data_IF_148439021513
#
_entry.id   IF_148439021513
#
_cell.length_a   1.000
_cell.length_b   1.000
_cell.length_c   1.000
_cell.angle_alpha   90.00
_cell.angle_beta   90.00
_cell.angle_gamma   90.00
#
_symmetry.space_group_name_H-M   'P 1'
#
loop_
_entity.id
_entity.type
_entity.pdbx_description
1 polymer ?
#
# COMPACT_ATOMS: atom_id res chain seq x y z
N UNK A 1 15.14 17.24 -2.54
CA UNK A 1 14.17 16.63 -2.22
C UNK A 1 14.67 16.58 -0.81
N UNK A 2 13.37 16.53 0.33
CA UNK A 2 13.69 16.38 1.14
C UNK A 2 13.64 15.52 2.05
N UNK A 3 14.85 14.83 2.52
CA UNK A 3 14.82 13.50 2.38
C UNK A 3 14.62 12.73 3.51
N UNK A 4 13.37 13.44 3.76
CA UNK A 4 12.20 12.28 4.40
C UNK A 4 11.66 11.65 3.80
N UNK A 5 10.91 11.38 3.07
CA UNK A 5 10.46 10.94 1.68
C UNK A 5 11.20 9.59 1.18
N UNK A 6 12.91 9.43 2.02
CA UNK A 6 13.38 9.22 0.94
C UNK A 6 13.78 7.72 2.20
N UNK A 7 12.92 7.57 3.25
CA UNK A 7 13.32 7.27 4.16
C UNK A 7 12.22 6.32 4.50
N UNK A 8 12.86 4.81 4.87
CA UNK A 8 11.83 4.16 4.72
C UNK A 8 10.82 3.97 6.32
N UNK A 9 11.34 4.82 7.25
CA UNK A 9 10.67 4.85 8.25
C UNK A 9 9.22 5.61 8.15
N UNK A 10 9.48 6.94 7.48
CA UNK A 10 8.68 7.78 7.08
C UNK A 10 6.89 7.51 6.43
N UNK A 11 7.42 6.10 5.97
CA UNK A 11 5.85 5.10 5.48
C UNK A 11 5.03 4.32 6.61
N UNK A 12 5.57 4.31 7.87
CA UNK A 12 5.10 3.65 8.99
C UNK A 12 4.91 4.28 10.29
N UNK A 13 6.44 5.01 10.87
CA UNK A 13 5.84 5.95 12.19
C UNK A 13 5.48 7.54 11.62
N UNK A 14 5.61 8.18 10.37
CA UNK A 14 4.54 9.59 10.36
C UNK A 14 2.85 9.16 10.48
N UNK A 15 2.45 8.42 10.06
CA UNK A 15 1.02 7.83 9.99
C UNK A 15 0.72 7.37 10.99
N UNK A 16 1.16 6.71 11.71
CA UNK A 16 0.80 5.95 13.21
C UNK A 16 1.18 7.39 13.74
N UNK A 17 2.41 8.03 14.06
CA UNK A 17 1.83 9.36 14.75
C UNK A 17 0.75 10.67 14.42
N UNK A 18 0.73 10.60 13.47
CA UNK A 18 -0.85 11.44 13.03
C UNK A 18 -1.80 10.52 13.48
N UNK A 19 -2.26 9.39 13.40
CA UNK A 19 -3.35 8.76 14.04
C UNK A 19 -3.45 8.40 15.37
N UNK A 20 -1.91 8.41 15.63
CA UNK A 20 -1.77 8.27 17.75
C UNK A 20 -2.79 10.36 17.88
N UNK A 21 -2.16 11.39 17.33
CA UNK A 21 -2.15 12.19 17.72
C UNK A 21 -4.17 12.67 17.30
N UNK A 22 -4.53 12.11 15.67
CA UNK A 22 -6.06 12.18 15.61
C UNK A 22 -6.71 11.76 16.87
N UNK A 23 -6.18 10.42 16.83
CA UNK A 23 -6.81 9.88 18.55
C UNK A 23 -7.21 10.67 20.10
N UNK A 24 -5.94 11.65 20.20
CA UNK A 24 -6.04 12.62 21.30
C UNK A 24 -6.77 13.53 20.99
N UNK A 25 -6.95 14.01 19.99
CA UNK A 25 -8.01 15.32 19.61
C UNK A 25 -9.34 14.89 19.36
N UNK A 26 -9.47 13.44 18.92
CA UNK A 26 -11.04 13.10 18.37
C UNK A 26 -11.91 12.41 19.91
N UNK A 27 -11.42 11.66 20.81
CA UNK A 27 -11.43 11.53 22.06
C UNK A 27 -11.41 11.68 23.15
N UNK A 28 -12.35 11.61 24.24
CA UNK A 28 -12.40 12.05 25.63
C UNK A 28 -12.14 10.84 26.21
N UNK A 29 -10.27 10.28 26.28
CA UNK A 29 -9.79 9.13 26.58
C UNK A 29 -10.27 8.51 27.84
N UNK A 30 -10.86 7.28 28.54
CA UNK A 30 -11.26 6.66 29.49
C UNK A 30 -9.67 6.20 30.14
N UNK A 31 -10.02 6.20 31.80
CA UNK A 31 -8.88 6.11 32.04
C UNK A 31 -7.39 5.02 31.89
N UNK A 32 -6.12 4.85 31.94
CA UNK A 32 -5.62 3.99 30.93
C UNK A 32 -5.12 3.66 29.63
N UNK A 33 -6.19 3.84 28.83
CA UNK A 33 -6.44 3.88 27.00
C UNK A 33 -5.08 4.81 27.00
N UNK A 34 -4.93 5.53 27.28
CA UNK A 34 -3.87 6.68 26.64
C UNK A 34 -2.07 6.07 27.00
N UNK A 35 -1.85 4.85 27.98
CA UNK A 35 -0.53 4.45 27.93
C UNK A 35 -0.73 3.36 26.15
N UNK A 36 -1.45 2.95 26.03
CA UNK A 36 -0.98 2.10 24.74
C UNK A 36 -1.02 3.09 23.44
N UNK A 37 -1.46 4.79 23.00
CA UNK A 37 -0.81 5.77 22.53
C UNK A 37 0.26 5.95 22.47
N UNK A 38 0.79 6.18 24.15
CA UNK A 38 1.97 6.24 24.30
C UNK A 38 2.80 5.52 23.79
N UNK A 39 2.73 4.26 24.39
CA UNK A 39 3.67 2.82 23.57
C UNK A 39 3.64 2.80 22.19
N UNK A 40 2.45 2.95 21.43
CA UNK A 40 2.55 3.02 19.79
C UNK A 40 3.31 4.71 19.73
N UNK A 41 3.38 5.55 19.99
CA UNK A 41 3.87 6.76 19.62
C UNK A 41 5.78 6.83 20.26
N UNK A 42 6.24 6.15 21.16
CA UNK A 42 7.23 5.80 21.78
C UNK A 42 8.08 4.80 20.91
N UNK A 43 7.04 3.83 20.28
CA UNK A 43 7.77 2.68 19.51
C UNK A 43 8.00 3.30 17.93
N UNK A 44 7.05 4.21 17.48
CA UNK A 44 7.62 5.09 15.86
C UNK A 44 8.78 5.85 16.28
N UNK A 45 8.43 6.62 17.76
CA UNK A 45 10.16 7.78 18.06
C UNK A 45 11.28 6.66 17.95
N UNK A 46 11.58 5.42 18.57
CA UNK A 46 12.63 4.53 19.09
C UNK A 46 12.70 3.85 17.60
N UNK A 47 11.79 3.67 16.25
CA UNK A 47 11.85 3.31 15.08
C UNK A 47 12.37 4.50 13.86
N UNK A 48 12.21 5.75 14.39
CA UNK A 48 12.40 7.18 13.46
C UNK A 48 14.17 7.02 13.96
N UNK A 49 14.45 7.14 15.37
CA UNK A 49 15.99 7.04 15.39
C UNK A 49 16.51 6.31 15.10
N UNK A 50 16.22 4.76 15.05
CA UNK A 50 17.25 4.08 14.46
C UNK A 50 17.13 4.01 12.63
N UNK A 51 16.32 4.90 12.30
CA UNK A 51 16.09 4.30 10.99
C UNK A 51 17.49 5.69 10.45
N UNK A 52 17.45 7.09 11.61
CA UNK A 52 18.08 8.02 11.25
C UNK A 52 19.73 7.30 11.51
N UNK A 53 19.76 6.47 12.42
CA UNK A 53 21.61 6.11 12.48
C UNK A 53 22.00 4.98 11.58
N UNK A 54 20.84 4.14 11.32
CA UNK A 54 21.14 3.02 9.85
C UNK A 54 21.34 3.54 8.36
N UNK A 55 20.99 5.12 8.65
CA UNK A 55 21.00 6.11 7.26
C UNK A 55 20.21 5.35 6.03
N UNK A 56 19.68 4.10 5.97
CA UNK A 56 19.14 3.52 4.88
C UNK A 56 18.36 4.56 3.84
N UNK A 57 18.40 5.03 2.77
CA UNK A 57 17.53 5.60 1.71
C UNK A 57 17.08 4.99 1.03
N UNK A 58 15.92 4.89 0.18
CA UNK A 58 15.61 4.64 -0.97
C UNK A 58 16.14 5.43 -2.24
N UNK A 59 16.18 4.51 -3.35
CA UNK A 59 17.77 5.20 -4.40
C UNK A 59 17.23 6.37 -4.95
N UNK A 60 18.43 7.13 -5.43
CA UNK A 60 17.71 8.44 -5.75
C UNK A 60 16.84 8.52 -6.89
N UNK A 61 16.25 9.68 -7.09
CA UNK A 61 15.15 9.81 -7.90
C UNK A 61 15.53 9.52 -9.48
N UNK A 62 16.53 10.03 -9.89
CA UNK A 62 17.17 10.39 -10.70
C UNK A 62 17.49 8.75 -11.44
N UNK A 63 18.11 7.39 -10.58
CA UNK A 63 17.72 5.95 -10.55
C UNK A 63 16.35 5.72 -11.48
N UNK A 64 15.18 6.18 -10.08
CA UNK A 64 14.19 6.16 -11.04
C UNK A 64 13.52 6.35 -12.44
N UNK A 65 14.03 7.59 -12.41
CA UNK A 65 13.92 8.02 -13.82
C UNK A 65 14.68 7.88 -14.78
N UNK A 66 16.01 7.56 -14.67
CA UNK A 66 16.59 6.96 -15.98
C UNK A 66 16.39 5.04 -16.25
N UNK A 67 15.72 4.61 -15.22
CA UNK A 67 14.82 3.28 -15.77
C UNK A 67 14.04 2.94 -16.38
N UNK A 68 14.43 2.60 -17.84
CA UNK A 68 13.24 2.43 -18.23
C UNK A 68 12.61 0.62 -18.29
N UNK A 69 11.43 0.86 -18.40
CA UNK A 69 10.59 -0.72 -18.02
C UNK A 69 10.30 -1.04 -19.66
N UNK A 70 9.85 -0.14 -19.68
CA UNK A 70 8.73 -0.81 -21.49
C UNK A 70 10.45 -0.93 -22.72
N UNK A 71 9.67 -2.23 -22.94
CA UNK A 71 10.68 -3.08 -24.34
C UNK A 71 11.77 -3.52 -23.50
N UNK A 72 11.53 -4.10 -22.19
CA UNK A 72 12.43 -4.98 -21.09
C UNK A 72 12.14 -5.97 -20.82
N UNK A 73 13.04 -7.41 -20.67
CA UNK A 73 12.30 -7.94 -20.28
C UNK A 73 11.34 -8.56 -18.99
N UNK A 74 11.71 -7.55 -17.83
CA UNK A 74 10.74 -6.85 -16.63
C UNK A 74 10.03 -6.63 -17.22
N UNK A 75 9.44 -5.10 -18.42
CA UNK A 75 8.39 -4.99 -18.96
C UNK A 75 7.36 -5.66 -19.73
N UNK A 76 8.23 -6.58 -20.22
CA UNK A 76 7.28 -8.04 -21.02
C UNK A 76 6.76 -8.98 -19.53
N UNK A 77 7.17 -9.22 -18.86
CA UNK A 77 6.72 -10.12 -17.56
C UNK A 77 5.80 -9.41 -16.94
N UNK A 78 5.28 -8.16 -16.83
CA UNK A 78 4.86 -7.17 -16.29
C UNK A 78 3.63 -6.82 -16.35
N UNK A 79 3.61 -6.84 -18.05
CA UNK A 79 2.41 -6.73 -18.82
C UNK A 79 1.55 -8.34 -19.75
N UNK A 80 2.29 -9.23 -19.24
CA UNK A 80 1.79 -10.55 -18.98
C UNK A 80 0.85 -10.74 -17.65
N UNK A 81 1.78 -10.38 -16.85
CA UNK A 81 1.21 -10.41 -15.20
C UNK A 81 -0.09 -9.30 -15.43
N UNK A 82 -0.37 -8.36 -16.11
CA UNK A 82 -1.18 -7.38 -15.99
C UNK A 82 -2.34 -7.81 -16.22
N UNK A 83 -2.16 -8.32 -17.57
CA UNK A 83 -3.19 -9.23 -19.25
C UNK A 83 -3.58 -10.23 -17.62
N UNK A 84 -3.12 -11.22 -17.01
CA UNK A 84 -3.48 -11.81 -16.07
C UNK A 84 -4.16 -11.56 -14.96
N UNK A 85 -4.09 -10.37 -14.38
CA UNK A 85 -5.00 -9.50 -13.48
C UNK A 85 -6.28 -9.26 -13.85
N UNK A 86 -6.19 -8.36 -15.59
CA UNK A 86 -7.31 -7.83 -16.27
C UNK A 86 -8.11 -8.86 -15.99
N UNK A 87 -7.95 -10.18 -16.35
CA UNK A 87 -8.91 -11.40 -16.94
C UNK A 87 -9.37 -11.71 -15.77
N UNK A 88 -8.78 -12.10 -14.58
CA UNK A 88 -9.47 -12.17 -13.12
C UNK A 88 -10.11 -10.98 -12.37
N UNK A 89 -9.83 -9.75 -12.70
CA UNK A 89 -10.86 -8.76 -12.49
C UNK A 89 -12.00 -8.97 -13.48
N UNK A 90 -12.37 -9.14 -14.97
CA UNK A 90 -13.30 -9.57 -15.73
C UNK A 90 -14.01 -10.29 -15.23
N UNK A 91 -13.38 -11.74 -14.78
CA UNK A 91 -14.34 -12.83 -14.46
C UNK A 91 -15.18 -12.39 -13.02
N UNK A 92 -14.47 -11.60 -12.45
CA UNK A 92 -15.11 -11.07 -10.77
C UNK A 92 -16.64 -10.56 -11.28
N UNK A 93 -16.08 -9.73 -12.45
CA UNK A 93 -17.47 -9.04 -12.45
C UNK A 93 -18.33 -9.19 -13.17
N UNK A 94 -17.65 -10.70 -14.32
CA UNK A 94 -18.59 -11.68 -14.89
C UNK A 94 -19.55 -12.84 -14.55
N UNK A 95 -19.11 -12.78 -13.52
CA UNK A 95 -19.53 -14.44 -12.72
C UNK A 95 -20.29 -13.62 -11.37
N UNK A 96 -19.93 -13.10 -10.73
CA UNK A 96 -20.36 -12.24 -9.61
C UNK A 96 -21.64 -11.05 -9.87
N UNK A 97 -22.15 -10.77 -8.66
CA UNK A 97 -23.18 -9.43 -8.96
C UNK A 97 -22.15 -8.30 -8.04
N UNK A 98 -22.08 -7.30 -9.58
CA UNK A 98 -21.22 -6.42 -8.79
C UNK A 98 -21.83 -5.52 -7.76
N UNK A 99 -20.65 -5.77 -6.48
CA UNK A 99 -21.23 -5.23 -5.32
C UNK A 99 -21.88 -3.44 -5.27
N UNK A 100 -21.33 -2.36 -6.15
CA UNK A 100 -21.66 -1.14 -6.26
C UNK A 100 -23.50 -0.69 -7.04
N UNK A 101 -23.59 -2.00 -7.43
CA UNK A 101 -24.78 -1.88 -8.66
C UNK A 101 -26.03 -2.82 -7.98
N UNK A 102 -25.74 -3.79 -7.46
CA UNK A 102 -26.79 -5.14 -6.56
C UNK A 102 -27.21 -4.81 -5.31
N UNK A 103 -25.89 -5.33 -4.87
CA UNK A 103 -25.61 -4.86 -3.10
C UNK A 103 -24.68 -4.49 -2.15
N UNK A 104 -24.11 -3.75 -2.24
CA UNK A 104 -23.09 -3.06 -1.35
C UNK A 104 -22.51 -4.10 -0.08
N UNK A 105 -23.28 -4.85 0.42
CA UNK A 105 -23.00 -5.53 1.40
C UNK A 105 -22.46 -6.98 1.24
N UNK A 106 -23.03 -7.45 0.24
CA UNK A 106 -22.28 -8.33 -0.43
C UNK A 106 -20.79 -8.58 -1.00
N UNK A 107 -20.55 -7.74 -1.04
CA UNK A 107 -18.62 -7.64 -0.78
C UNK A 107 -18.09 -8.51 0.46
N UNK A 108 -19.02 -8.34 1.74
CA UNK A 108 -18.77 -9.28 2.86
C UNK A 108 -19.18 -10.27 2.81
N UNK A 109 -19.48 -11.11 1.96
CA UNK A 109 -19.93 -12.75 2.02
C UNK A 109 -19.09 -12.94 0.39
N UNK A 110 -18.33 -13.85 1.26
CA UNK A 110 -17.46 -14.37 -0.23
C UNK A 110 -17.64 -15.65 -0.38
N UNK A 111 -18.39 -16.15 -1.14
CA UNK A 111 -18.21 -17.31 -1.80
C UNK A 111 -16.76 -18.27 -2.01
N UNK A 112 -16.28 -19.24 -1.70
CA UNK A 112 -15.19 -19.39 -1.74
C UNK A 112 -14.56 -19.66 -3.02
N UNK A 113 -15.06 -19.66 -4.28
CA UNK A 113 -14.84 -19.39 -5.50
C UNK A 113 -14.40 -18.51 -5.64
N UNK A 114 -15.24 -17.35 -5.42
CA UNK A 114 -15.32 -16.12 -5.29
C UNK A 114 -13.88 -15.35 -4.91
N UNK A 115 -14.16 -15.92 -3.42
CA UNK A 115 -12.46 -15.94 -2.75
C UNK A 115 -10.61 -15.66 -3.68
N UNK A 116 -11.14 -17.25 -4.46
CA UNK A 116 -9.96 -17.18 -5.25
C UNK A 116 -9.90 -16.75 -6.25
N UNK A 117 -10.82 -16.15 -6.67
CA UNK A 117 -11.03 -15.02 -7.69
C UNK A 117 -10.19 -13.38 -7.39
N UNK A 118 -10.41 -13.56 -6.88
CA UNK A 118 -10.44 -12.03 -5.62
C UNK A 118 -8.72 -12.11 -4.98
N UNK A 119 -8.22 -13.24 -4.95
CA UNK A 119 -6.58 -13.24 -4.16
C UNK A 119 -6.17 -12.62 -5.79
N UNK A 120 -6.23 -13.07 -6.99
CA UNK A 120 -5.71 -12.31 -8.36
C UNK A 120 -6.53 -11.19 -8.27
N UNK A 121 -7.57 -11.02 -8.34
CA UNK A 121 -8.41 -9.81 -8.78
C UNK A 121 -7.44 -8.49 -7.96
N UNK A 122 -7.38 -8.62 -6.62
CA UNK A 122 -6.84 -8.04 -5.95
C UNK A 122 -5.35 -7.21 -6.07
N UNK A 123 -4.91 -8.00 -6.89
CA UNK A 123 -3.71 -7.08 -7.83
C UNK A 123 -3.84 -5.99 -8.30
N UNK A 124 -5.30 -5.25 -8.60
CA UNK A 124 -5.39 -4.21 -9.78
C UNK A 124 -4.83 -3.41 -9.29
N UNK A 125 -4.36 -3.21 -8.14
CA UNK A 125 -3.68 -1.49 -7.64
C UNK A 125 -2.12 -1.52 -8.22
N UNK A 126 -1.77 -2.74 -9.16
CA UNK A 126 -0.14 -2.77 -9.85
C UNK A 126 -0.30 -2.22 -11.22
N UNK A 127 -2.04 -1.60 -11.65
CA UNK A 127 -2.17 -1.85 -13.12
C UNK A 127 -1.62 -0.43 -13.57
N UNK A 128 -2.17 0.58 -12.40
CA UNK A 128 -1.65 1.70 -13.07
C UNK A 128 0.05 2.02 -13.04
N UNK A 129 0.47 1.27 -11.70
CA UNK A 129 1.86 1.47 -12.41
C UNK A 129 2.49 0.74 -12.96
N UNK A 130 2.09 -0.50 -13.76
CA UNK A 130 2.79 -1.13 -14.96
C UNK A 130 2.45 -0.42 -15.98
N UNK A 131 0.87 0.39 -15.88
CA UNK A 131 0.67 1.25 -17.20
C UNK A 131 1.52 2.70 -17.32
N UNK A 132 1.84 2.91 -16.03
CA UNK A 132 2.93 4.31 -16.31
C UNK A 132 4.63 3.87 -16.58
N UNK A 133 4.75 2.54 -16.40
CA UNK A 133 6.12 2.35 -16.52
C UNK A 133 6.24 1.63 -17.69
N UNK A 134 5.38 0.43 -17.88
CA UNK A 134 5.64 -0.26 -19.09
C UNK A 134 5.27 -0.39 -20.40
N UNK A 135 4.18 0.58 -20.38
CA UNK A 135 3.39 0.79 -21.92
C UNK A 135 4.03 2.40 -22.33
N UNK A 136 4.70 2.42 -23.33
CA UNK A 136 4.56 3.34 -24.46
C UNK A 136 3.58 3.98 -25.13
N UNK A 137 2.59 3.25 -25.54
CA UNK A 137 1.24 3.66 -26.38
C UNK A 137 0.33 4.39 -25.34
N UNK A 138 -0.23 5.69 -25.71
CA UNK A 138 -1.20 6.45 -24.99
C UNK A 138 -2.19 5.82 -24.41
N UNK A 139 -3.18 4.89 -25.54
CA UNK A 139 -4.01 4.26 -25.09
C UNK A 139 -4.19 2.97 -24.48
N UNK A 140 -3.36 2.15 -24.42
CA UNK A 140 -3.07 1.09 -23.59
C UNK A 140 -3.16 1.58 -22.10
N UNK A 141 -1.98 2.61 -22.06
CA UNK A 141 -1.66 3.13 -20.60
C UNK A 141 -2.57 3.48 -20.09
N UNK A 142 -3.48 4.62 -20.58
CA UNK A 142 -4.75 5.07 -19.84
C UNK A 142 -5.69 3.68 -19.47
N UNK A 143 -5.35 3.00 -20.35
CA UNK A 143 -6.42 1.84 -19.98
C UNK A 143 -6.18 0.95 -19.12
N UNK A 144 -5.21 0.86 -18.71
CA UNK A 144 -4.62 0.12 -16.89
C UNK A 144 -4.44 0.77 -16.02
N UNK A 145 -4.77 2.39 -16.59
CA UNK A 145 -4.57 3.10 -14.97
C UNK A 145 -6.03 3.06 -15.01
N UNK A 146 -7.42 3.19 -15.56
CA UNK A 146 -8.56 3.51 -16.17
C UNK A 146 -8.75 2.17 -15.15
N UNK A 147 -8.67 0.88 -15.64
CA UNK A 147 -9.29 -0.35 -14.91
C UNK A 147 -8.46 -0.47 -13.87
N UNK A 148 -7.40 -0.05 -13.53
CA UNK A 148 -6.97 -0.30 -11.90
C UNK A 148 -7.41 0.83 -10.66
N UNK A 149 -8.24 1.61 -11.38
CA UNK A 149 -9.16 2.21 -10.45
C UNK A 149 -10.74 1.91 -10.60
N UNK A 150 -11.09 1.82 -11.98
CA UNK A 150 -12.75 1.95 -11.88
C UNK A 150 -12.92 0.54 -10.85
N UNK A 151 -12.06 -0.87 -11.30
CA UNK A 151 -12.36 -1.92 -10.80
C UNK A 151 -12.44 -2.18 -9.41
N UNK A 152 -11.78 -1.36 -8.61
CA UNK A 152 -11.93 -1.33 -7.06
C UNK A 152 -13.52 -0.43 -6.68
N UNK A 153 -13.96 0.25 -7.34
CA UNK A 153 -15.03 1.51 -7.42
C UNK A 153 -16.31 0.28 -7.48
N UNK A 154 -16.12 -0.13 -8.40
CA UNK A 154 -17.49 -1.66 -9.02
C UNK A 154 -17.43 -2.29 -7.80
N UNK A 155 -16.34 -3.01 -6.98
CA UNK A 155 -15.99 -3.72 -6.16
C UNK A 155 -16.00 -3.13 -4.78
N UNK A 156 -16.57 -1.74 -4.84
CA UNK A 156 -16.54 -1.60 -3.24
C UNK A 156 -15.19 -1.40 -2.46
N UNK A 157 -14.09 -1.81 -2.50
CA UNK A 157 -12.84 -2.20 -2.14
C UNK A 157 -12.01 -0.62 -2.23
N UNK A 158 -12.19 0.47 -1.06
CA UNK A 158 -11.43 1.32 -0.43
C UNK A 158 -9.89 0.82 -0.62
N UNK A 159 -9.52 -0.11 -0.02
CA UNK A 159 -7.95 -0.63 0.12
C UNK A 159 -7.17 -0.18 -0.93
N UNK A 160 -8.07 -1.07 -2.28
CA UNK A 160 -7.30 -1.10 -3.66
C UNK A 160 -7.39 0.01 -4.58
N UNK A 161 -8.50 0.97 -4.36
CA UNK A 161 -8.14 2.53 -4.81
C UNK A 161 -7.26 3.48 -3.86
N UNK A 162 -7.12 2.80 -3.05
CA UNK A 162 -5.84 3.79 -1.94
C UNK A 162 -4.67 2.78 -2.41
N UNK A 163 -4.23 2.16 -2.85
CA UNK A 163 -2.78 1.48 -3.17
C UNK A 163 -2.56 1.70 -4.33
N UNK A 164 -3.83 1.74 -5.54
CA UNK A 164 -3.31 2.16 -6.37
C UNK A 164 -2.78 3.95 -6.81
N UNK A 165 -3.74 5.01 -5.86
CA UNK A 165 -3.80 6.41 -5.49
C UNK A 165 -1.94 6.73 -5.07
N UNK A 166 -1.81 6.03 -4.50
CA UNK A 166 -0.19 6.20 -3.31
C UNK A 166 0.62 5.40 -4.13
N UNK A 167 0.32 4.23 -5.06
CA UNK A 167 1.43 4.03 -6.23
C UNK A 167 1.21 5.34 -7.31
N UNK A 168 0.54 5.71 -7.93
CA UNK A 168 0.67 6.65 -8.56
C UNK A 168 1.16 8.01 -8.43
N UNK A 169 0.70 8.44 -7.24
CA UNK A 169 1.32 9.99 -6.37
C UNK A 169 3.36 9.55 -6.22
N UNK A 170 3.27 7.86 -5.69
CA UNK A 170 4.86 7.67 -5.34
C UNK A 170 5.51 8.01 -7.02
N UNK A 171 4.76 7.32 -7.91
CA UNK A 171 5.72 7.19 -9.49
C UNK A 171 5.73 8.80 -9.49
N UNK A 172 5.00 9.48 -9.43
CA UNK A 172 4.67 10.78 -9.76
C UNK A 172 5.73 11.59 -9.01
N UNK A 173 6.37 10.89 -7.92
CA UNK A 173 6.47 11.35 -7.20
C UNK A 173 8.53 11.61 -7.38
N UNK A 174 8.73 10.41 -7.56
CA UNK A 174 10.15 9.63 -7.60
C UNK A 174 10.78 9.54 -9.16
N UNK A 175 9.61 9.44 -9.93
CA UNK A 175 10.31 9.68 -11.67
C UNK A 175 10.52 11.11 -12.08
N UNK A 176 10.02 12.25 -11.38
CA UNK A 176 10.19 13.24 -11.54
C UNK A 176 11.68 14.18 -11.90
N UNK A 177 11.31 15.15 -12.66
CA UNK A 177 12.62 16.08 -12.74
C UNK A 177 13.27 16.19 -11.63
N UNK A 178 13.88 16.30 -10.72
CA UNK A 178 14.40 16.92 -9.70
C UNK A 178 14.49 18.63 -9.74
N UNK A 179 14.73 18.95 -10.75
CA UNK A 179 14.80 20.57 -11.29
C UNK A 179 13.48 21.54 -11.31
N UNK A 180 12.75 20.40 -10.76
CA UNK A 180 11.17 20.98 -11.19
C UNK A 180 10.72 20.92 -9.60
N UNK A 181 9.26 21.89 -9.37
CA UNK A 181 9.09 21.41 -8.26
C UNK A 181 7.73 20.34 -7.69
N UNK A 182 8.13 19.73 -6.97
CA UNK A 182 7.34 18.41 -6.79
C UNK A 182 5.55 19.18 -7.27
N UNK A 183 4.78 18.25 -7.87
CA UNK A 183 3.49 18.18 -8.25
C UNK A 183 2.90 18.35 -7.19
N UNK A 184 2.64 18.97 -6.27
CA UNK A 184 1.97 18.97 -4.77
C UNK A 184 0.42 19.33 -5.25
N UNK A 185 0.22 19.68 -6.54
CA UNK A 185 -1.13 20.07 -7.33
C UNK A 185 -2.03 18.60 -7.55
N UNK A 186 -1.01 18.00 -7.58
CA UNK A 186 -1.64 16.46 -8.63
C UNK A 186 -1.78 15.59 -7.16
N UNK A 187 -0.60 15.61 -6.18
CA UNK A 187 -0.58 14.47 -5.21
C UNK A 187 -1.91 14.95 -4.36
N UNK A 188 -2.43 16.49 -4.28
CA UNK A 188 -3.18 16.98 -3.40
C UNK A 188 -4.87 16.71 -3.58
N UNK A 189 -4.86 17.01 -5.13
CA UNK A 189 -6.07 16.32 -5.70
C UNK A 189 -5.99 14.70 -5.90
N UNK A 190 -5.44 14.08 -6.18
CA UNK A 190 -5.22 12.64 -5.70
C UNK A 190 -5.84 12.28 -4.35
N UNK A 191 -4.83 12.93 -3.75
CA UNK A 191 -5.52 12.61 -1.95
C UNK A 191 -6.71 12.85 -1.48
N UNK A 192 -7.31 14.24 -1.93
CA UNK A 192 -8.76 14.80 -1.95
C UNK A 192 -9.83 13.81 -2.39
N UNK A 193 -9.35 13.50 -3.66
CA UNK A 193 -10.38 12.14 -4.77
C UNK A 193 -10.29 11.09 -3.94
N UNK A 194 -9.18 10.76 -2.98
CA UNK A 194 -9.10 9.35 -2.07
C UNK A 194 -10.13 9.19 -1.03
N UNK A 195 -10.28 10.92 -0.48
CA UNK A 195 -10.87 10.77 0.54
C UNK A 195 -12.71 11.30 0.77
N UNK A 196 -12.50 11.78 -0.50
CA UNK A 196 -14.02 11.79 -1.31
C UNK A 196 -14.60 10.43 -1.44
N UNK A 197 -13.85 9.46 -2.34
CA UNK A 197 -13.78 8.25 -2.69
C UNK A 197 -14.53 7.45 -1.61
N UNK A 198 -13.73 6.95 -0.01
CA UNK A 198 -13.59 7.00 0.61
C UNK A 198 -14.91 7.37 1.66
N UNK A 199 -14.89 8.40 1.51
CA UNK A 199 -16.17 8.74 2.01
C UNK A 199 -17.38 8.37 2.13
N UNK A 200 -17.69 8.21 0.53
CA UNK A 200 -19.39 8.03 -0.24
C UNK A 200 -19.25 6.18 -0.08
N UNK A 201 -18.04 5.87 -0.53
CA UNK A 201 -17.82 4.44 -0.35
C UNK A 201 -18.22 3.62 1.01
N UNK A 202 -17.58 4.60 2.00
CA UNK A 202 -17.78 4.15 3.24
C UNK A 202 -19.27 4.24 3.73
N UNK A 203 -19.67 5.42 3.70
CA UNK A 203 -21.28 5.26 3.76
C UNK A 203 -22.35 4.72 2.69
N UNK A 204 -22.17 4.47 1.59
CA UNK A 204 -22.66 3.38 0.99
C UNK A 204 -22.65 1.72 1.80
N UNK A 205 -21.31 1.80 2.01
CA UNK A 205 -20.80 0.28 2.82
C UNK A 205 -21.58 0.05 4.21
N UNK A 206 -21.19 1.42 5.12
CA UNK A 206 -21.47 1.41 6.48
C UNK A 206 -22.46 2.14 7.20
N UNK A 207 -23.16 2.70 6.27
CA UNK A 207 -25.11 3.46 6.70
C UNK A 207 -24.37 4.69 7.38
N UNK A 208 -24.97 4.83 8.19
CA UNK A 208 -24.96 6.20 9.15
C UNK A 208 -24.18 5.87 10.55
N UNK A 209 -23.21 6.73 10.56
CA UNK A 209 -21.93 6.79 12.22
C UNK A 209 -22.96 7.37 13.42
N UNK A 210 -24.40 7.54 12.73
CA UNK A 210 -25.19 8.66 14.30
C UNK A 210 -25.30 8.04 15.55
N UNK A 211 -25.15 6.54 15.35
CA UNK A 211 -25.48 5.13 16.45
C UNK A 211 -24.11 5.17 17.12
N UNK A 212 -23.13 5.47 16.59
CA UNK A 212 -21.52 5.19 17.16
C UNK A 212 -21.63 5.48 18.48
N UNK A 213 -21.78 4.85 19.82
CA UNK A 213 -21.49 5.24 21.35
C UNK A 213 -19.61 5.26 21.62
N UNK A 214 -18.77 6.10 20.80
CA UNK A 214 -17.79 6.37 21.77
C UNK A 214 -17.84 7.44 22.18
N UNK A 215 -16.55 7.64 23.04
CA UNK A 215 -16.47 8.62 24.02
C UNK A 215 -15.79 9.74 23.13
N UNK A 216 -16.33 9.83 22.28
CA UNK A 216 -15.94 11.40 21.11
C UNK A 216 -15.83 12.80 21.85
N UNK A 217 -15.01 13.44 21.66
CA UNK A 217 -14.72 14.70 21.65
C UNK A 217 -15.64 15.97 20.82
N UNK A 218 -15.18 17.11 21.41
CA UNK A 218 -16.11 18.33 20.96
C UNK A 218 -15.53 18.28 19.39
N UNK A 219 -14.36 18.02 19.03
CA UNK A 219 -13.59 17.94 17.72
C UNK A 219 -14.51 16.85 16.64
N UNK A 220 -14.73 15.93 16.91
CA UNK A 220 -15.88 14.97 16.46
C UNK A 220 -17.14 15.32 15.96
N UNK A 221 -17.79 15.91 17.29
CA UNK A 221 -19.24 15.84 17.56
C UNK A 221 -19.35 17.20 16.59
N UNK A 222 -18.50 18.40 16.33
CA UNK A 222 -19.18 19.22 15.26
C UNK A 222 -18.38 19.26 14.16
N UNK A 223 -17.80 18.24 13.97
CA UNK A 223 -17.59 17.98 12.20
C UNK A 223 -18.75 17.55 11.25
N UNK A 224 -18.35 17.87 10.11
CA UNK A 224 -19.67 17.22 9.24
C UNK A 224 -19.50 16.05 9.13
N UNK A 225 -20.18 15.38 8.49
CA UNK A 225 -20.58 13.92 8.73
C UNK A 225 -19.59 13.05 7.73
N UNK A 226 -19.20 13.68 6.44
CA UNK A 226 -17.97 13.55 5.91
C UNK A 226 -16.77 12.83 6.69
N UNK A 227 -16.44 14.19 7.31
CA UNK A 227 -15.07 14.24 7.98
C UNK A 227 -15.63 13.28 9.05
N UNK A 228 -16.04 13.56 9.93
CA UNK A 228 -16.37 12.58 10.75
C UNK A 228 -16.38 10.47 10.56
N UNK A 229 -16.73 10.26 9.20
CA UNK A 229 -15.96 8.93 8.59
C UNK A 229 -14.44 9.14 9.04
N UNK A 230 -13.57 10.40 8.35
CA UNK A 230 -12.50 10.56 8.16
C UNK A 230 -11.81 10.12 9.31
N UNK A 231 -12.31 11.18 10.54
CA UNK A 231 -11.56 11.21 11.89
C UNK A 231 -11.78 9.60 12.60
N UNK A 232 -12.92 9.16 12.35
CA UNK A 232 -12.93 7.92 13.16
C UNK A 232 -12.23 6.89 12.67
N UNK A 233 -12.07 6.89 10.98
CA UNK A 233 -11.20 5.44 10.67
C UNK A 233 -9.67 5.76 10.83
N UNK A 234 -9.56 7.06 10.99
CA UNK A 234 -7.97 7.63 11.16
C UNK A 234 -7.77 7.81 12.99
N UNK A 235 -8.84 7.26 13.48
CA UNK A 235 -8.53 7.47 15.13
C UNK A 235 -8.34 6.39 16.08
N UNK A 236 -9.70 5.34 15.59
CA UNK A 236 -10.14 4.15 15.99
C UNK A 236 -8.91 3.09 16.14
N UNK A 237 -8.20 2.80 15.20
CA UNK A 237 -6.99 1.73 15.35
C UNK A 237 -6.07 2.35 16.68
N UNK A 238 -5.99 3.21 16.63
CA UNK A 238 -4.92 3.78 18.07
C UNK A 238 -5.79 3.87 19.64
N UNK A 239 -7.17 4.01 19.07
CA UNK A 239 -7.88 3.80 20.18
C UNK A 239 -8.34 2.52 20.93
N UNK A 240 -8.64 1.87 19.67
CA UNK A 240 -8.96 0.16 20.06
C UNK A 240 -7.54 -0.17 20.45
N UNK A 241 -6.64 -0.20 20.48
CA UNK A 241 -5.28 -0.82 20.90
C UNK A 241 -5.09 -0.31 22.28
N UNK A 242 -5.35 1.34 22.55
CA UNK A 242 -5.03 1.63 24.00
C UNK A 242 -6.07 0.75 24.82
N UNK A 243 -7.19 0.70 24.36
CA UNK A 243 -8.42 0.00 24.94
C UNK A 243 -7.80 -1.52 25.55
N UNK A 244 -7.94 -2.14 24.52
CA UNK A 244 -6.52 -3.61 24.16
C UNK A 244 -5.99 -3.64 25.77
N UNK A 245 -4.71 -3.08 25.57
CA UNK A 245 -3.98 -2.95 26.28
C UNK A 245 -4.35 -2.52 28.05
N UNK A 246 -4.85 -1.27 28.27
CA UNK A 246 -5.39 -0.92 29.39
C UNK A 246 -6.88 -2.28 30.45
N UNK A 247 -7.27 -3.01 29.42
CA UNK A 247 -8.10 -4.29 29.79
C UNK A 247 -7.70 -5.40 29.67
N UNK A 248 -6.41 -5.49 29.59
CA UNK A 248 -5.23 -6.46 29.53
C UNK A 248 -5.88 -7.58 29.33
N UNK A 249 -6.56 -7.48 28.03
CA UNK A 249 -7.73 -8.39 27.07
C UNK A 249 -5.99 -9.39 26.07
N UNK A 250 -6.16 -10.50 26.24
CA UNK A 250 -5.58 -11.42 25.30
C UNK A 250 -6.48 -12.58 24.84
N UNK A 251 -6.50 -12.81 23.63
CA UNK A 251 -6.76 -13.54 22.67
C UNK A 251 -5.58 -14.22 20.85
N UNK A 252 -5.07 -14.71 20.81
CA UNK A 252 -4.18 -15.50 20.33
C UNK A 252 -4.98 -15.59 18.71
N UNK A 253 -6.22 -16.57 19.12
CA UNK A 253 -6.99 -16.66 17.86
C UNK A 253 -7.10 -15.56 16.42
N UNK A 254 -6.99 -14.11 17.04
CA UNK A 254 -7.22 -13.26 15.97
C UNK A 254 -6.11 -13.39 14.87
N UNK A 255 -5.06 -13.80 15.97
CA UNK A 255 -3.68 -13.24 15.33
C UNK A 255 -3.26 -15.05 14.14
N UNK A 256 -3.83 -16.07 14.88
CA UNK A 256 -3.92 -17.16 13.93
C UNK A 256 -4.77 -16.92 12.68
N UNK A 257 -5.64 -16.57 13.01
CA UNK A 257 -6.30 -16.19 11.45
C UNK A 257 -5.86 -15.29 10.67
N UNK A 258 -4.96 -14.34 11.02
CA UNK A 258 -4.31 -13.73 10.14
C UNK A 258 -3.33 -13.85 9.47
N UNK A 259 -2.20 -14.91 10.34
CA UNK A 259 -1.29 -15.60 9.78
C UNK A 259 -1.27 -17.01 8.65
N UNK A 260 -2.03 -17.63 9.20
CA UNK A 260 -3.24 -19.12 8.79
C UNK A 260 -4.41 -19.09 7.67
N UNK A 261 -3.96 -18.90 6.29
CA UNK A 261 -4.74 -18.83 4.93
C UNK A 261 -5.74 -19.89 5.56
N UNK A 262 -7.57 -19.71 5.07
CA UNK A 262 -8.52 -20.70 5.03
C UNK A 262 -9.19 -21.22 6.98
N UNK A 263 -8.29 -20.15 8.07
CA UNK A 263 -9.01 -20.41 8.82
C UNK A 263 -10.13 -20.00 9.47
N UNK A 264 -10.79 -19.92 8.68
CA UNK A 264 -12.17 -19.03 8.62
C UNK A 264 -12.43 -17.77 8.87
N UNK A 265 -13.76 -16.74 9.21
CA UNK A 265 -13.86 -15.98 9.24
C UNK A 265 -13.79 -15.35 10.72
N UNK A 266 -13.32 -14.51 11.24
CA UNK A 266 -13.54 -13.87 12.41
C UNK A 266 -14.32 -12.86 12.22
N UNK A 267 -15.73 -14.03 12.76
CA UNK A 267 -16.97 -12.69 13.39
C UNK A 267 -16.59 -11.57 14.56
N UNK A 268 -16.10 -10.61 14.43
CA UNK A 268 -16.26 -10.25 15.41
C UNK A 268 -17.07 -9.94 16.83
N UNK A 269 -18.16 -10.01 15.72
CA UNK A 269 -19.80 -9.79 16.08
C UNK A 269 -20.24 -10.65 17.23
N UNK A 270 -19.49 -11.31 17.23
CA UNK A 270 -20.05 -12.97 18.23
C UNK A 270 -18.02 -13.38 18.85
N UNK A 271 -17.70 -12.53 19.09
CA UNK A 271 -15.97 -12.65 19.47
C UNK A 271 -16.50 -11.59 21.12
N UNK A 272 -15.83 -12.30 22.66
CA UNK A 272 -15.79 -11.47 23.83
C UNK A 272 -14.79 -10.79 23.13
N UNK A 273 -14.28 -9.91 22.70
CA UNK A 273 -13.48 -9.05 22.28
C UNK A 273 -14.07 -7.83 23.07
N UNK A 274 -13.69 -6.97 24.47
CA UNK A 274 -14.14 -5.93 24.93
C UNK A 274 -14.35 -4.80 24.35
N UNK A 275 -14.89 -4.61 23.05
CA UNK A 275 -14.16 -3.69 22.30
C UNK A 275 -15.57 -2.32 22.84
N UNK A 276 -15.38 -1.45 23.03
CA UNK A 276 -16.58 0.31 23.28
C UNK A 276 -17.48 -0.26 22.97
N UNK A 277 -17.20 -0.32 21.21
CA UNK A 277 -18.33 -0.05 20.33
C UNK A 277 -18.28 -1.30 19.18
N UNK A 278 -18.50 -2.33 19.57
CA UNK A 278 -18.79 -3.56 18.12
C UNK A 278 -19.02 -3.72 17.42
N UNK A 279 -19.77 -2.72 16.52
CA UNK A 279 -19.70 -2.17 15.52
C UNK A 279 -18.94 -1.27 14.76
N UNK A 280 -17.59 -1.03 16.02
CA UNK A 280 -16.53 -0.39 14.98
C UNK A 280 -15.27 -1.55 15.51
N UNK A 281 -14.74 -2.55 14.55
CA UNK A 281 -13.63 -3.46 14.60
C UNK A 281 -12.73 -3.33 13.82
N UNK A 282 -12.47 -1.51 14.20
CA UNK A 282 -11.40 -1.03 13.03
C UNK A 282 -9.76 -1.32 14.37
N UNK A 283 -8.96 -2.22 13.61
CA UNK A 283 -7.62 -1.92 14.24
C UNK A 283 -6.36 -1.82 13.81
N UNK A 284 -5.41 -1.64 14.27
CA UNK A 284 -3.79 -0.89 14.10
C UNK A 284 -3.55 -2.72 13.66
N UNK A 285 -2.37 -2.78 12.76
CA UNK A 285 -1.51 -3.80 12.43
C UNK A 285 -1.23 -4.45 13.78
N UNK A 286 -0.82 -3.81 14.60
CA UNK A 286 -0.24 -4.85 16.02
C UNK A 286 -1.33 -5.13 16.78
N UNK A 287 -2.53 -4.65 16.80
CA UNK A 287 -3.47 -5.31 17.77
C UNK A 287 -3.37 -6.98 17.46
N UNK A 288 -3.53 -7.63 16.79
CA UNK A 288 -3.53 -8.82 16.66
C UNK A 288 -2.28 -9.05 17.59
N UNK A 289 -1.42 -8.78 17.31
CA UNK A 289 0.32 -9.34 18.22
C UNK A 289 -0.16 -9.00 19.91
N UNK A 290 -0.82 -7.48 19.94
CA UNK A 290 -0.86 -7.33 21.73
C UNK A 290 -2.07 -7.84 22.09
N UNK A 291 -2.83 -8.76 21.73
CA UNK A 291 -4.39 -9.46 22.19
C UNK A 291 -3.15 -10.87 22.04
N UNK A 292 -2.63 -11.33 21.39
CA UNK A 292 -1.19 -12.98 21.17
C UNK A 292 -0.63 -12.25 22.74
N UNK A 293 0.27 -11.56 22.58
CA UNK A 293 1.35 -11.77 23.39
C UNK A 293 1.82 -9.76 24.43
N UNK A 294 0.73 -9.51 24.36
CA UNK A 294 0.38 -7.86 24.81
C UNK A 294 1.79 -6.88 24.17
N UNK A 295 1.89 -5.84 25.17
CA UNK A 295 3.25 -5.07 24.58
C UNK A 295 4.45 -5.57 24.04
N UNK A 296 4.83 -6.52 24.37
CA UNK A 296 5.50 -7.10 23.95
C UNK A 296 5.40 -7.34 22.00
N UNK A 297 4.76 -8.49 22.17
CA UNK A 297 4.29 -8.84 20.90
C UNK A 297 3.58 -7.76 20.09
N UNK A 298 2.91 -6.60 20.14
CA UNK A 298 3.13 -5.19 19.39
C UNK A 298 4.06 -5.01 18.93
N UNK A 299 5.40 -4.55 19.78
CA UNK A 299 6.64 -4.18 19.57
C UNK A 299 7.31 -4.74 18.96
N UNK A 300 7.03 -6.63 18.85
CA UNK A 300 7.99 -6.94 17.91
C UNK A 300 7.44 -6.87 16.27
N UNK A 301 6.31 -6.86 16.79
CA UNK A 301 5.31 -6.77 15.09
C UNK A 301 5.63 -5.15 14.47
N UNK A 302 5.79 -4.33 15.18
CA UNK A 302 6.27 -3.27 14.85
C UNK A 302 7.81 -3.07 14.16
N UNK A 303 8.48 -3.67 15.31
CA UNK A 303 9.99 -3.68 14.62
C UNK A 303 9.82 -5.12 13.24
N UNK A 304 9.50 -6.02 13.25
CA UNK A 304 9.49 -6.76 12.05
C UNK A 304 8.87 -5.66 11.00
N UNK A 305 7.61 -5.15 10.76
CA UNK A 305 7.08 -4.12 10.10
C UNK A 305 8.10 -3.33 9.14
N UNK A 306 8.88 -2.66 9.90
CA UNK A 306 9.96 -2.06 9.98
C UNK A 306 11.08 -2.56 9.17
N UNK A 307 11.37 -3.93 9.75
CA UNK A 307 12.64 -4.74 9.10
C UNK A 307 12.05 -4.84 7.63
N UNK A 308 11.06 -5.67 7.47
CA UNK A 308 10.34 -5.65 6.04
C UNK A 308 10.64 -4.56 5.05
N UNK A 309 10.03 -3.45 5.28
CA UNK A 309 10.58 -2.28 4.86
C UNK A 309 11.55 -2.09 4.57
N UNK A 310 12.65 -2.12 5.26
CA UNK A 310 14.40 -2.16 4.89
C UNK A 310 14.41 -3.27 4.26
N UNK A 311 13.90 -4.59 4.25
CA UNK A 311 14.74 -5.32 3.06
C UNK A 311 13.83 -4.92 1.78
N UNK A 312 12.58 -4.61 1.77
CA UNK A 312 12.35 -4.09 0.17
C UNK A 312 13.17 -2.73 -0.09
N UNK A 313 13.41 -1.66 0.43
CA UNK A 313 14.25 -0.95 0.60
C UNK A 313 15.69 -1.28 -0.13
N UNK A 314 16.44 -2.06 0.38
CA UNK A 314 17.63 -2.49 0.14
C UNK A 314 17.49 -3.54 -1.22
N UNK A 315 16.69 -4.18 -1.36
CA UNK A 315 15.90 -4.81 -2.57
C UNK A 315 15.91 -3.95 -3.64
N UNK A 316 15.53 -2.59 -3.39
CA UNK A 316 15.51 -1.81 -4.54
C UNK A 316 16.97 -1.10 -4.91
N UNK A 317 18.20 -1.67 -4.14
CA UNK A 317 19.47 -1.45 -4.15
C UNK A 317 19.66 -2.46 -5.61
N UNK A 318 20.48 -2.17 -6.47
CA UNK A 318 21.55 -1.19 -7.21
C UNK A 318 20.45 -0.90 -8.49
N UNK A 319 19.90 -1.51 -8.97
CA UNK A 319 19.20 -1.38 -10.52
C UNK A 319 17.65 -0.86 -10.41
N UNK A 320 16.95 -0.81 -9.18
CA UNK A 320 15.92 -0.35 -9.36
C UNK A 320 14.69 -1.31 -10.05
N UNK A 321 14.85 -2.55 -9.65
CA UNK A 321 14.22 -3.51 -10.50
C UNK A 321 12.53 -3.23 -10.37
N UNK A 322 11.81 -3.28 -11.44
CA UNK A 322 10.40 -3.27 -11.49
C UNK A 322 9.19 -3.80 -10.73
N UNK A 323 9.82 -5.43 -9.80
CA UNK A 323 9.40 -5.98 -9.22
C UNK A 323 9.60 -5.67 -7.86
N UNK A 324 10.84 -5.26 -7.58
CA UNK A 324 11.34 -4.91 -6.39
C UNK A 324 10.25 -3.43 -6.32
N UNK A 325 10.04 -2.98 -6.88
CA UNK A 325 9.66 -1.68 -6.86
C UNK A 325 7.90 -1.80 -6.18
N UNK A 326 7.27 -2.98 -7.08
CA UNK A 326 6.04 -3.22 -6.56
C UNK A 326 5.85 -4.08 -5.02
N UNK A 327 6.97 -4.58 -4.76
CA UNK A 327 6.96 -4.73 -3.29
C UNK A 327 7.21 -4.05 -2.63
N UNK A 328 8.06 -2.73 -2.74
CA UNK A 328 8.25 -1.99 -1.84
C UNK A 328 6.91 -1.21 -2.03
N UNK A 329 5.83 -0.30 -3.26
CA UNK A 329 4.91 0.26 -2.84
C UNK A 329 3.77 -0.70 -2.49
N UNK A 330 3.58 -1.99 -2.24
CA UNK A 330 2.63 -2.81 -1.08
C UNK A 330 2.99 -2.53 0.17
N UNK A 331 4.27 -3.07 0.41
CA UNK A 331 4.63 -2.82 2.04
C UNK A 331 4.27 -1.25 2.57
N UNK A 332 4.92 -0.31 1.35
CA UNK A 332 4.92 0.82 1.89
C UNK A 332 3.57 1.79 2.39
N UNK A 333 2.80 1.00 1.18
CA UNK A 333 1.28 1.06 1.21
C UNK A 333 0.27 1.04 2.94
N UNK A 334 0.68 -0.32 3.08
CA UNK A 334 0.14 -1.44 3.98
C UNK A 334 0.93 -0.79 5.30
N UNK A 335 1.98 -0.26 5.51
CA UNK A 335 2.52 0.33 6.66
C UNK A 335 1.68 1.99 6.68
N UNK A 336 1.45 2.61 5.65
CA UNK A 336 0.93 4.33 5.48
C UNK A 336 -0.63 3.84 6.49
N UNK A 337 -1.12 2.25 5.86
CA UNK A 337 -2.14 1.97 6.75
C UNK A 337 -2.44 0.97 7.86
N UNK A 338 -1.41 1.34 8.75
CA UNK A 338 -1.13 0.22 9.61
C UNK A 338 -1.82 0.83 10.61
N UNK A 339 -1.95 2.26 10.95
CA UNK A 339 -2.91 2.61 12.25
C UNK A 339 -4.45 1.83 12.04
N UNK A 340 -4.43 1.56 10.94
CA UNK A 340 -6.08 1.48 10.02
C UNK A 340 -6.77 0.56 10.41
N UNK A 341 -5.55 -0.57 9.44
CA UNK A 341 -5.98 -2.04 9.59
C UNK A 341 -4.80 -3.13 9.29
N UNK A 342 -5.04 -4.13 9.67
CA UNK A 342 -4.09 -5.17 9.88
C UNK A 342 -4.15 -6.00 8.60
N UNK A 343 -3.13 -5.56 8.06
CA UNK A 343 -2.73 -6.01 6.01
C UNK A 343 -1.14 -6.68 6.18
N UNK A 344 -0.02 -5.71 6.43
CA UNK A 344 1.25 -6.48 6.90
C UNK A 344 1.29 -7.68 6.36
N UNK A 345 0.83 -8.24 7.59
CA UNK A 345 1.43 -9.60 8.00
C UNK A 345 -0.24 -10.67 7.57
N UNK A 346 -0.68 -10.24 6.46
CA UNK A 346 -1.70 -10.89 5.87
C UNK A 346 -1.07 -12.09 5.18
N UNK A 347 -1.17 -13.81 5.12
CA UNK A 347 -0.46 -14.36 3.85
C UNK A 347 -1.07 -13.77 2.27
N UNK A 348 -1.50 -12.99 1.96
CA UNK A 348 -1.85 -12.63 0.74
C UNK A 348 -0.72 -11.54 0.50
N UNK A 349 -0.41 -11.26 1.57
CA UNK A 349 0.80 -10.10 1.21
C UNK A 349 1.85 -10.70 0.82
N UNK A 350 2.21 -12.22 1.95
CA UNK A 350 3.52 -12.60 1.97
C UNK A 350 3.54 -13.58 0.03
N UNK A 351 2.43 -13.90 0.03
CA UNK A 351 2.19 -14.88 -1.21
C UNK A 351 2.28 -13.75 -2.88
N UNK A 352 2.15 -12.41 -2.47
CA UNK A 352 2.49 -11.21 -3.50
C UNK A 352 3.90 -11.04 -3.52
N UNK A 353 4.50 -10.64 -2.04
CA UNK A 353 5.92 -11.09 -2.35
C UNK A 353 6.62 -12.20 -2.62
N UNK A 354 6.19 -12.95 -2.40
CA UNK A 354 6.62 -14.11 -3.52
C UNK A 354 6.52 -14.12 -4.87
N UNK A 355 5.22 -13.98 -5.02
CA UNK A 355 5.01 -13.88 -6.89
C UNK A 355 6.40 -12.49 -7.25
N UNK A 356 6.31 -11.56 -6.87
CA UNK A 356 7.22 -10.77 -7.43
C UNK A 356 8.47 -11.56 -7.46
N UNK A 357 8.90 -11.83 -6.35
CA UNK A 357 10.39 -12.64 -6.56
C UNK A 357 10.75 -13.70 -7.82
N UNK A 358 9.27 -14.29 -7.78
CA UNK A 358 9.08 -15.17 -9.00
C UNK A 358 8.53 -14.48 -10.29
N UNK A 359 8.25 -13.72 -10.53
CA UNK A 359 8.25 -13.23 -11.86
C UNK A 359 9.25 -12.13 -11.98
N UNK A 360 10.27 -11.59 -11.25
CA UNK A 360 11.61 -11.54 -11.01
C UNK A 360 12.69 -12.39 -11.77
N UNK A 361 12.09 -13.72 -11.67
CA UNK A 361 13.66 -14.93 -11.83
C UNK A 361 13.02 -15.31 -13.34
N UNK A 362 11.86 -15.39 -13.50
CA UNK A 362 11.66 -15.30 -15.01
C UNK A 362 12.13 -14.02 -15.77
N UNK A 363 11.68 -13.25 -15.53
CA UNK A 363 12.46 -12.43 -16.35
C UNK A 363 13.94 -11.81 -16.64
N UNK A 364 14.85 -12.90 -15.11
CA UNK A 364 15.97 -13.11 -15.86
C UNK A 364 16.14 -14.23 -16.65
N UNK A 365 15.07 -14.99 -16.64
CA UNK A 365 15.52 -16.04 -17.70
C UNK A 365 15.41 -16.06 -19.32
N UNK A 366 14.24 -15.27 -19.39
CA UNK A 366 14.26 -14.55 -20.53
C UNK A 366 15.31 -14.33 -21.37
N UNK A 367 15.81 -14.19 -22.82
CA UNK A 367 16.64 -13.70 -23.33
C UNK A 367 16.71 -12.38 -23.82
N UNK A 368 17.83 -11.34 -23.55
CA UNK A 368 17.79 -9.89 -23.81
C UNK A 368 18.58 -9.97 -25.11
N UNK A 369 17.48 -9.23 -25.69
CA UNK A 369 17.53 -8.89 -27.44
C UNK A 369 18.42 -7.43 -27.59
N UNK A 370 18.89 -6.95 -26.50
CA UNK A 370 19.67 -5.91 -25.65
C UNK A 370 21.48 -6.20 -25.75
N UNK A 371 21.53 -7.51 -25.76
CA UNK A 371 23.03 -8.16 -25.39
C UNK A 371 23.64 -9.32 -26.25
N UNK A 372 23.11 -9.24 -27.08
CA UNK A 372 23.56 -9.40 -29.11
C UNK A 372 25.23 -9.09 -28.70
N UNK A 373 26.19 -8.90 -28.54
CA UNK A 373 27.63 -8.66 -28.94
C UNK A 373 27.21 -8.30 -30.28
N UNK A 374 27.25 -6.85 -30.53
CA UNK A 374 27.69 -6.98 -32.28
C UNK A 374 28.81 -7.10 -32.11
N UNK A 375 29.25 -8.48 -32.30
CA UNK A 375 30.60 -8.95 -33.25
C UNK A 375 30.63 -8.22 -34.41
N UNK A 376 31.15 -7.14 -34.62
CA UNK A 376 31.28 -6.45 -36.26
C UNK A 376 32.14 -6.79 -36.50
N UNK A 377 33.32 -7.42 -37.20
CA UNK A 377 34.36 -7.41 -37.66
C UNK A 377 34.51 -5.90 -38.30
N UNK A 378 35.62 -5.05 -37.73
CA UNK A 378 35.84 -3.81 -38.18
C UNK A 378 36.17 -3.84 -39.63
N UNK A 379 35.86 -4.05 -40.82
CA UNK A 379 36.52 -3.38 -42.25
C UNK A 379 37.23 -2.13 -42.06
N UNK A 380 38.63 -2.18 -42.89
CA UNK A 380 39.68 -0.98 -42.48
C UNK A 380 38.75 0.09 -42.86
N UNK A 381 39.24 0.96 -41.93
CA UNK A 381 38.94 2.51 -41.76
C UNK A 381 39.80 3.01 -43.42
N UNK A 382 39.16 3.11 -44.38
CA UNK A 382 39.12 4.12 -45.71
C UNK A 382 38.77 5.35 -44.91
N UNK A 383 39.45 6.13 -45.16
CA UNK A 383 39.30 7.51 -44.57
C UNK A 383 38.60 8.41 -45.88
N UNK A 384 37.39 8.21 -45.62
CA UNK A 384 36.48 9.19 -47.04
C UNK A 384 36.32 10.70 -46.47
N UNK A 385 37.56 11.59 -46.69
CA UNK A 385 37.53 12.68 -46.28
C UNK A 385 38.83 13.17 -47.12
N UNK A 386 38.76 14.31 -48.06
CA UNK A 386 39.48 15.19 -48.48
C UNK A 386 40.25 16.24 -48.01
N UNK A 387 41.39 16.42 -47.20
CA UNK A 387 41.52 17.52 -46.35
C UNK A 387 42.13 17.80 -48.20
N UNK A 388 41.13 19.27 -47.90
CA UNK A 388 41.76 20.58 -49.29
C UNK A 388 42.97 21.52 -48.29
N UNK A 389 44.06 20.83 -49.02
CA UNK A 389 45.47 21.86 -48.42
C UNK A 389 45.32 23.18 -49.43
N UNK A 390 45.04 24.56 -49.10
CA UNK A 390 45.57 25.49 -49.99
C UNK A 390 46.47 25.89 -48.95
N UNK A 391 47.72 25.85 -49.38
CA UNK A 391 48.66 26.72 -50.02
C UNK A 391 48.58 27.81 -50.58
N UNK A 392 48.89 29.33 -49.68
CA UNK A 392 49.91 30.39 -50.19
C UNK A 392 48.91 31.05 -48.72
#
# INVERSE_FOLDING_TARGET
MNGWLRRPSTYLCLPLLLASGVTLLTYDLPPGYGQGIVLLVMAAAAILAVDVVLGTRLPAPERFRERRYAGTREGFVALAFAAVVIVFCLLDLALYPIPLIVDPSSYASLEPCREHLRHISDMCWTLPVIGLLCVRQPLPRHLLIAFGLIFPVLVVDRNRIFAGLFSIAFVLAFRRDVAKPLPWKAITALGVLGCVVFSVLGTLRSGSIENVTLPFGDLYRAAPQGVKWLLLYVSAGPYNFGAMLAKHYTNSAFLMHQLIPGSGPLLTGQTDIPLDAPNINVGTEYLPFLMAWGAAGALTSMAAAYALLLWCVRRLHPRVSLFGLLMFLRIAYVSVMSPFAPQIFIAMNVGFLGLCLLLQLLAGLLPNRRDTPVSSPVPDEFPAWPTTTKST
#
